data_IF_441064716541
#
_entry.id   IF_441064716541
#
_cell.length_a   1.000
_cell.length_b   1.000
_cell.length_c   1.000
_cell.angle_alpha   90.00
_cell.angle_beta   90.00
_cell.angle_gamma   90.00
#
_symmetry.space_group_name_H-M   'P 1'
#
loop_
_entity.id
_entity.type
_entity.pdbx_description
1 polymer ?
#
# COMPACT_ATOMS: atom_id res chain seq x y z
N UNK A 1 -2.65 -13.77 -29.83
CA UNK A 1 -0.97 -13.59 -30.32
C UNK A 1 -0.26 -13.75 -28.77
N UNK A 2 -0.53 -13.27 -27.85
CA UNK A 2 -0.08 -13.14 -26.46
C UNK A 2 0.57 -14.80 -25.99
N UNK A 3 -0.33 -15.33 -25.88
CA UNK A 3 -0.25 -16.89 -25.36
C UNK A 3 0.25 -17.80 -26.45
N UNK A 4 0.32 -17.34 -28.13
CA UNK A 4 1.08 -18.00 -29.06
C UNK A 4 2.63 -17.98 -28.87
N UNK A 5 3.08 -16.54 -28.91
CA UNK A 5 4.37 -16.36 -28.57
C UNK A 5 5.49 -16.79 -27.08
N UNK A 6 4.46 -16.86 -26.14
CA UNK A 6 4.68 -17.24 -24.98
C UNK A 6 4.85 -18.69 -25.10
N UNK A 7 4.21 -19.21 -25.81
CA UNK A 7 4.51 -21.05 -25.75
C UNK A 7 5.13 -21.23 -27.00
N UNK A 8 5.97 -20.84 -27.94
CA UNK A 8 6.61 -20.92 -28.74
C UNK A 8 8.14 -20.19 -28.08
N UNK A 9 8.04 -18.95 -26.57
CA UNK A 9 9.48 -19.03 -26.06
C UNK A 9 9.60 -19.64 -25.25
N UNK A 10 8.98 -20.40 -24.88
CA UNK A 10 8.93 -21.32 -23.38
C UNK A 10 8.99 -20.50 -22.10
N UNK A 11 8.60 -19.71 -22.35
CA UNK A 11 8.26 -18.79 -21.13
C UNK A 11 6.73 -18.44 -20.47
N UNK A 12 6.46 -18.81 -19.42
CA UNK A 12 5.40 -18.39 -18.87
C UNK A 12 5.55 -17.57 -17.84
N UNK A 13 4.45 -16.47 -17.60
CA UNK A 13 3.88 -15.72 -16.47
C UNK A 13 3.87 -16.07 -15.48
N UNK A 14 4.03 -15.38 -14.47
CA UNK A 14 3.64 -15.99 -12.85
C UNK A 14 2.06 -16.19 -12.55
N UNK A 15 0.94 -15.58 -13.43
CA UNK A 15 -0.01 -15.98 -13.34
C UNK A 15 -0.86 -16.42 -14.10
N UNK A 16 -0.01 -17.30 -15.50
CA UNK A 16 -0.25 -18.40 -16.61
C UNK A 16 0.35 -19.83 -15.56
N UNK A 17 1.37 -19.39 -14.82
CA UNK A 17 1.44 -20.48 -14.19
C UNK A 17 1.00 -21.05 -13.49
N UNK A 18 0.20 -20.46 -12.39
CA UNK A 18 -0.63 -20.71 -11.17
C UNK A 18 -1.80 -21.09 -12.12
N UNK A 19 -2.31 -20.48 -13.08
CA UNK A 19 -4.20 -20.97 -13.87
C UNK A 19 -2.82 -22.83 -14.31
N UNK A 20 -2.27 -22.84 -14.48
CA UNK A 20 -1.83 -24.44 -15.38
C UNK A 20 -1.48 -25.20 -13.97
N UNK A 21 -1.02 -24.55 -13.08
CA UNK A 21 -1.11 -25.78 -11.57
C UNK A 21 -2.17 -26.12 -11.15
N UNK A 22 -3.08 -24.85 -10.96
CA UNK A 22 -4.47 -25.04 -10.87
C UNK A 22 -5.10 -26.67 -11.61
N UNK A 23 -4.80 -26.17 -13.07
CA UNK A 23 -5.42 -27.01 -14.19
C UNK A 23 -5.14 -28.33 -14.00
N UNK A 24 -3.65 -28.59 -13.69
CA UNK A 24 -3.18 -29.77 -13.78
C UNK A 24 -3.48 -30.80 -12.11
N UNK A 25 -3.57 -29.41 -11.25
CA UNK A 25 -4.02 -30.60 -9.88
C UNK A 25 -5.59 -31.15 -10.16
N UNK A 26 -6.43 -30.76 -10.47
CA UNK A 26 -7.73 -30.55 -10.83
C UNK A 26 -7.84 -31.73 -11.90
N UNK A 27 -7.03 -32.30 -12.89
CA UNK A 27 -7.18 -32.97 -13.88
C UNK A 27 -7.15 -34.49 -13.18
N UNK A 28 -5.38 -34.16 -12.38
CA UNK A 28 -5.14 -35.66 -11.86
C UNK A 28 -5.82 -35.96 -10.54
N UNK A 29 -7.12 -34.78 -10.06
CA UNK A 29 -6.96 -35.22 -8.39
C UNK A 29 -6.13 -35.22 -7.12
N UNK A 30 -4.62 -34.92 -7.88
CA UNK A 30 -3.72 -34.43 -6.47
C UNK A 30 -4.27 -33.35 -5.74
N UNK A 31 -3.90 -33.73 -4.57
CA UNK A 31 -4.35 -32.04 -3.19
C UNK A 31 -3.02 -32.35 -2.51
N UNK A 32 -2.00 -31.25 -2.63
CA UNK A 32 -0.18 -31.38 -1.89
C UNK A 32 -0.34 -30.93 -0.75
N UNK A 33 -1.33 -29.87 -0.69
CA UNK A 33 -1.78 -29.47 0.78
C UNK A 33 -3.03 -29.73 1.53
N UNK A 34 -2.43 -30.02 3.11
CA UNK A 34 -3.93 -30.04 3.54
C UNK A 34 -5.00 -29.25 4.41
N UNK A 35 -4.04 -28.24 4.38
CA UNK A 35 -4.11 -26.63 4.89
C UNK A 35 -3.03 -25.81 3.70
N UNK A 36 -4.18 -24.74 3.52
CA UNK A 36 -3.27 -23.28 2.91
C UNK A 36 -3.53 -22.20 3.96
N UNK A 37 -2.60 -21.70 4.73
CA UNK A 37 -2.40 -20.04 4.63
C UNK A 37 -2.21 -19.04 2.94
N UNK A 38 -2.78 -18.39 3.17
CA UNK A 38 -3.21 -17.10 3.03
C UNK A 38 -3.07 -15.88 3.15
N UNK A 39 -1.59 -15.23 3.04
CA UNK A 39 -1.05 -14.18 3.25
C UNK A 39 -1.39 -12.69 2.31
N UNK A 40 -1.85 -11.80 2.52
CA UNK A 40 -1.94 -10.32 1.97
C UNK A 40 -3.06 -10.96 0.76
N UNK A 41 -4.04 -11.41 1.13
CA UNK A 41 -5.00 -12.45 0.29
C UNK A 41 -5.56 -10.76 -0.36
N UNK A 42 -5.75 -9.64 -0.40
CA UNK A 42 -5.66 -8.79 -1.05
C UNK A 42 -5.39 -8.45 -2.61
N UNK A 43 -3.93 -9.01 -2.72
CA UNK A 43 -2.94 -8.57 -3.89
C UNK A 43 -2.99 -10.17 -4.46
N UNK A 44 -4.28 -10.78 -4.20
CA UNK A 44 -4.54 -12.13 -5.22
C UNK A 44 -5.40 -11.87 -6.27
N UNK A 45 -4.93 -12.77 -7.68
CA UNK A 45 -5.37 -12.28 -8.49
C UNK A 45 -6.56 -13.76 -8.87
N UNK A 46 -7.54 -13.70 -9.63
CA UNK A 46 -8.41 -14.83 -9.88
C UNK A 46 -7.88 -16.13 -10.26
N UNK A 47 -6.33 -16.30 -11.11
CA UNK A 47 -5.68 -17.14 -10.92
C UNK A 47 -5.02 -18.19 -10.04
N UNK A 48 -4.72 -16.71 -9.10
CA UNK A 48 -3.87 -17.21 -7.51
C UNK A 48 -4.87 -17.93 -6.92
N UNK A 49 -6.69 -17.27 -6.60
CA UNK A 49 -7.63 -18.08 -6.17
C UNK A 49 -7.90 -19.45 -6.76
N UNK A 50 -7.73 -19.79 -8.22
CA UNK A 50 -8.16 -20.97 -8.55
C UNK A 50 -6.62 -22.03 -8.20
N UNK A 51 -5.68 -21.34 -7.86
CA UNK A 51 -4.12 -22.53 -7.49
C UNK A 51 -4.46 -22.60 -6.38
N UNK A 52 -4.62 -22.10 -5.11
CA UNK A 52 -4.95 -21.76 -3.70
C UNK A 52 -6.33 -22.94 -3.43
N UNK A 53 -7.08 -22.76 -4.40
CA UNK A 53 -8.68 -24.18 -3.83
C UNK A 53 -7.71 -25.42 -4.38
N UNK A 54 -7.09 -25.23 -5.75
CA UNK A 54 -6.70 -26.49 -6.11
C UNK A 54 -5.64 -27.30 -5.27
N UNK A 55 -4.76 -26.38 -4.26
CA UNK A 55 -3.82 -27.11 -3.25
C UNK A 55 -4.57 -27.67 -2.47
N UNK A 56 -5.61 -28.02 -1.78
CA UNK A 56 -6.18 -28.74 -1.11
C UNK A 56 -7.56 -29.04 -1.16
N UNK A 57 -7.93 -29.86 -0.68
CA UNK A 57 -8.98 -30.83 -0.74
C UNK A 57 -10.06 -29.98 0.14
N UNK A 58 -11.32 -29.77 -0.08
CA UNK A 58 -12.43 -29.07 0.38
C UNK A 58 -12.99 -29.82 2.04
N UNK A 59 -12.35 -29.16 3.06
CA UNK A 59 -12.75 -29.79 4.24
C UNK A 59 -13.04 -28.31 4.96
N UNK A 60 -13.27 -28.63 6.67
CA UNK A 60 -13.03 -27.63 7.52
C UNK A 60 -11.80 -27.45 7.80
N UNK A 61 -11.65 -26.29 7.97
CA UNK A 61 -10.41 -25.15 8.05
C UNK A 61 -9.43 -25.90 7.38
N UNK A 62 -9.83 -25.95 5.78
CA UNK A 62 -8.64 -25.75 4.25
C UNK A 62 -7.77 -24.99 3.92
N UNK A 63 -8.55 -23.51 4.22
CA UNK A 63 -8.30 -22.57 3.79
C UNK A 63 -8.21 -21.24 5.04
N UNK A 64 -7.09 -20.94 5.23
CA UNK A 64 -7.18 -19.55 6.25
C UNK A 64 -6.61 -18.33 5.12
N UNK A 65 -7.32 -17.27 5.32
CA UNK A 65 -6.86 -15.96 4.73
C UNK A 65 -6.78 -14.65 5.43
N UNK A 66 -5.22 -14.13 5.65
CA UNK A 66 -4.89 -12.80 6.07
C UNK A 66 -5.62 -11.91 4.82
N UNK A 67 -6.08 -11.08 5.47
CA UNK A 67 -6.57 -10.00 4.14
C UNK A 67 -7.08 -8.39 5.12
N UNK A 68 -6.28 -7.25 4.27
CA UNK A 68 -6.90 -6.11 4.55
C UNK A 68 -7.22 -5.25 3.64
N UNK A 69 -8.54 -4.80 3.36
CA UNK A 69 -9.14 -4.70 1.99
C UNK A 69 -8.66 -3.28 2.32
N UNK A 70 -8.32 -2.42 2.96
CA UNK A 70 -8.07 -0.91 3.25
C UNK A 70 -6.74 -0.61 2.69
N UNK A 71 -6.00 -1.72 2.78
CA UNK A 71 -4.81 -2.34 1.79
C UNK A 71 -4.61 -2.29 0.56
N UNK A 72 -5.40 -2.47 0.16
CA UNK A 72 -5.79 -3.07 -1.47
C UNK A 72 -5.79 -1.83 -2.48
N UNK A 73 -4.58 -1.59 -3.00
CA UNK A 73 -3.73 -0.83 -4.03
C UNK A 73 -4.06 -1.35 -5.14
N UNK A 74 -3.74 -2.29 -5.57
CA UNK A 74 -4.29 -3.15 -6.95
C UNK A 74 -4.96 -4.42 -7.00
N UNK A 75 -6.37 -3.67 -8.27
CA UNK A 75 -7.13 -5.13 -8.29
C UNK A 75 -8.64 -4.53 -8.22
N UNK A 76 -9.31 -5.96 -8.97
CA UNK A 76 -10.69 -5.79 -9.00
C UNK A 76 -11.64 -6.45 -7.57
N UNK A 77 -12.39 -5.79 -6.89
CA UNK A 77 -13.09 -6.53 -5.79
C UNK A 77 -13.28 -8.21 -6.48
N UNK A 78 -12.92 -8.99 -5.60
CA UNK A 78 -13.33 -10.86 -5.83
C UNK A 78 -14.28 -11.58 -4.85
N UNK A 79 -15.01 -12.29 -5.30
CA UNK A 79 -16.32 -12.76 -4.54
C UNK A 79 -14.87 -14.05 -4.26
N UNK A 80 -14.68 -14.74 -3.13
CA UNK A 80 -14.11 -15.76 -2.90
C UNK A 80 -14.85 -16.94 -2.83
N UNK A 81 -16.23 -16.42 -2.67
CA UNK A 81 -16.99 -17.62 -3.26
C UNK A 81 -17.05 -18.28 -4.64
N UNK A 82 -16.77 -17.52 -5.86
CA UNK A 82 -16.62 -18.02 -6.97
C UNK A 82 -15.57 -18.81 -7.33
N UNK A 83 -14.50 -18.41 -6.51
CA UNK A 83 -13.87 -19.90 -6.27
C UNK A 83 -13.63 -20.84 -5.31
N UNK A 84 -15.06 -21.10 -4.91
CA UNK A 84 -15.00 -22.71 -4.07
C UNK A 84 -14.38 -22.33 -2.79
N UNK A 85 -14.38 -21.58 -1.89
CA UNK A 85 -13.66 -20.60 -1.05
C UNK A 85 -14.88 -19.73 -0.20
N UNK A 86 -15.68 -20.59 1.17
CA UNK A 86 -16.24 -20.19 1.51
C UNK A 86 -16.37 -19.52 2.85
N UNK A 87 -16.14 -18.04 3.37
CA UNK A 87 -15.78 -17.22 4.34
C UNK A 87 -16.87 -16.47 5.09
N UNK A 88 -18.45 -16.83 4.46
CA UNK A 88 -19.12 -16.18 4.94
C UNK A 88 -19.62 -16.78 6.67
N UNK A 89 -19.88 -16.01 8.06
CA UNK A 89 -19.93 -16.33 8.74
C UNK A 89 -18.68 -17.14 9.90
N UNK A 90 -17.67 -16.97 9.27
CA UNK A 90 -16.47 -17.52 9.82
C UNK A 90 -15.13 -16.27 9.89
N UNK A 91 -15.37 -14.99 9.18
CA UNK A 91 -14.58 -13.63 9.09
C UNK A 91 -14.32 -13.21 10.65
N UNK A 92 -13.38 -12.56 10.95
CA UNK A 92 -13.20 -11.93 12.05
C UNK A 92 -12.12 -11.08 11.64
N UNK A 93 -13.03 -9.52 11.75
CA UNK A 93 -12.12 -8.44 12.02
C UNK A 93 -11.04 -8.12 13.02
N UNK A 94 -9.84 -8.01 12.88
CA UNK A 94 -8.91 -7.50 14.05
C UNK A 94 -8.74 -5.87 14.46
N UNK A 95 -9.55 -5.29 15.12
CA UNK A 95 -9.67 -3.79 15.40
C UNK A 95 -8.29 -2.77 16.11
N UNK A 96 -7.80 -3.95 16.75
CA UNK A 96 -6.53 -3.18 18.10
C UNK A 96 -5.23 -3.33 16.65
N UNK A 97 -4.78 -2.20 16.15
CA UNK A 97 -3.42 -1.67 15.97
C UNK A 97 -2.60 -1.70 17.22
N UNK A 98 -0.83 -2.26 17.03
CA UNK A 98 0.19 -2.38 17.50
C UNK A 98 1.28 -1.48 17.15
N UNK A 99 0.94 -1.53 15.81
CA UNK A 99 1.85 -1.17 14.80
C UNK A 99 2.18 0.41 15.10
N UNK A 100 1.29 0.97 14.41
CA UNK A 100 0.83 2.78 14.05
C UNK A 100 0.32 3.30 15.22
N UNK A 101 0.75 4.46 15.64
CA UNK A 101 0.25 5.52 16.23
C UNK A 101 -0.96 5.53 16.43
N UNK A 102 -2.14 5.88 17.10
CA UNK A 102 -3.88 6.42 17.02
C UNK A 102 -3.52 7.41 16.00
N UNK A 103 -2.81 8.71 15.98
CA UNK A 103 -3.11 9.69 15.68
C UNK A 103 -2.37 9.80 14.27
N UNK A 104 -1.42 8.80 14.27
CA UNK A 104 -1.19 8.51 12.49
C UNK A 104 -1.99 7.91 11.77
N UNK A 105 -2.66 6.75 12.41
CA UNK A 105 -3.75 5.67 11.75
C UNK A 105 -5.41 6.71 11.60
N UNK A 106 -5.48 7.41 12.15
CA UNK A 106 -6.88 8.37 12.14
C UNK A 106 -6.59 9.38 11.36
N UNK A 107 -5.15 9.89 11.04
CA UNK A 107 -4.91 10.50 10.26
C UNK A 107 -4.81 9.63 8.66
N UNK A 108 -4.09 8.32 8.50
CA UNK A 108 -4.60 7.50 7.40
C UNK A 108 -5.64 7.17 6.77
N UNK A 109 -6.92 6.89 8.20
CA UNK A 109 -8.16 6.72 8.21
C UNK A 109 -8.79 7.88 7.58
N UNK A 110 -8.38 9.33 8.27
CA UNK A 110 -8.72 10.04 7.46
C UNK A 110 -8.47 10.63 5.84
N UNK A 111 -7.88 9.93 5.37
CA UNK A 111 -7.79 9.57 3.98
C UNK A 111 -8.56 9.05 2.95
N UNK A 112 -9.57 7.88 3.56
CA UNK A 112 -10.68 6.86 3.29
C UNK A 112 -11.72 7.90 3.63
N UNK A 113 -12.15 8.75 4.21
CA UNK A 113 -13.28 9.37 4.83
C UNK A 113 -14.37 9.12 3.53
N UNK A 114 -15.54 9.03 3.50
CA UNK A 114 -16.53 9.04 2.54
C UNK A 114 -16.76 8.24 1.16
N UNK A 115 -16.44 7.30 1.41
CA UNK A 115 -16.47 6.15 0.94
C UNK A 115 -16.37 4.24 1.31
N UNK A 116 -17.56 3.86 0.61
CA UNK A 116 -18.11 2.67 1.42
C UNK A 116 -17.03 1.71 0.88
N UNK A 117 -16.00 0.92 1.29
CA UNK A 117 -15.18 -0.01 1.44
C UNK A 117 -15.60 -1.31 1.74
N UNK A 118 -15.76 -1.99 0.82
CA UNK A 118 -16.49 -3.35 1.08
C UNK A 118 -15.42 -4.18 0.70
N UNK A 119 -15.52 -5.58 2.05
CA UNK A 119 -14.78 -6.54 2.06
C UNK A 119 -15.16 -7.54 1.14
N UNK A 120 -13.59 -8.51 1.13
CA UNK A 120 -13.79 -9.84 0.28
C UNK A 120 -15.30 -10.90 0.26
N UNK A 121 -15.99 -10.40 1.53
CA UNK A 121 -17.30 -11.50 1.95
C UNK A 121 -18.59 -10.41 1.33
N UNK A 122 -18.43 -9.51 0.63
CA UNK A 122 -19.26 -8.30 0.36
C UNK A 122 -20.24 -7.63 1.57
N UNK A 123 -19.57 -7.46 2.22
CA UNK A 123 -20.15 -6.72 3.84
C UNK A 123 -19.22 -5.23 3.65
N UNK A 124 -20.10 -4.11 4.08
CA UNK A 124 -19.44 -3.05 4.24
C UNK A 124 -18.51 -2.92 5.17
N UNK A 125 -17.25 -2.59 5.45
CA UNK A 125 -16.24 -2.79 6.27
C UNK A 125 -16.25 -1.46 6.81
N UNK A 126 -16.64 -1.34 8.54
CA UNK A 126 -16.45 0.47 8.63
C UNK A 126 -15.28 0.10 9.19
N UNK A 127 -14.80 1.76 9.72
CA UNK A 127 -13.33 1.68 9.95
C UNK A 127 -13.84 2.47 11.77
N UNK A 128 -15.06 2.22 12.15
CA UNK A 128 -15.75 2.52 13.43
C UNK A 128 -15.01 1.64 14.60
N UNK A 129 -13.87 2.07 15.00
CA UNK A 129 -13.26 1.18 16.26
C UNK A 129 -11.81 0.22 16.02
N UNK A 130 -11.31 0.56 14.48
CA UNK A 130 -10.25 0.77 14.37
C UNK A 130 -9.27 1.81 15.43
N UNK A 131 -8.60 1.04 16.62
CA UNK A 131 -8.00 1.54 17.74
C UNK A 131 -6.80 1.64 17.34
N UNK A 132 -5.57 1.95 17.96
CA UNK A 132 -4.23 2.25 18.28
C UNK A 132 -3.63 1.73 20.04
N UNK A 133 -2.83 0.85 20.13
CA UNK A 133 -2.86 0.72 21.64
C UNK A 133 -1.33 1.72 21.61
N UNK A 134 -1.29 2.19 20.83
CA UNK A 134 0.01 3.53 20.90
C UNK A 134 -0.47 4.52 20.78
N UNK A 135 0.40 5.53 21.09
CA UNK A 135 0.31 7.07 21.23
C UNK A 135 1.71 7.74 20.73
N UNK A 136 1.67 8.98 19.92
CA UNK A 136 2.51 9.68 19.21
C UNK A 136 2.40 11.02 19.01
N UNK A 137 3.09 11.61 18.18
CA UNK A 137 2.61 13.11 17.68
C UNK A 137 1.47 13.26 16.91
N UNK A 138 0.96 14.45 16.55
CA UNK A 138 0.01 14.64 15.73
C UNK A 138 0.77 14.58 13.87
N UNK A 139 0.29 13.95 13.03
CA UNK A 139 0.69 14.60 12.17
C UNK A 139 0.37 15.80 11.49
N UNK A 140 1.64 15.91 10.84
CA UNK A 140 1.84 17.20 10.66
C UNK A 140 1.81 17.44 9.25
N UNK A 141 0.98 18.71 9.05
CA UNK A 141 0.86 18.95 7.08
C UNK A 141 1.54 20.31 7.11
N UNK A 142 2.41 20.47 6.25
CA UNK A 142 3.35 21.40 6.01
C UNK A 142 3.39 22.11 4.82
N UNK A 143 2.78 23.52 3.85
CA UNK A 143 2.57 23.87 3.01
C UNK A 143 3.77 24.45 2.91
N UNK A 144 4.44 24.66 1.44
CA UNK A 144 5.48 25.44 1.14
C UNK A 144 4.99 25.91 -0.01
N UNK A 145 5.60 27.32 -0.37
CA UNK A 145 4.96 28.35 -2.00
C UNK A 145 6.32 27.71 -2.97
N UNK A 146 7.39 26.88 -2.78
CA UNK A 146 7.95 26.31 -4.06
C UNK A 146 8.55 25.15 -3.39
N UNK A 147 8.99 24.27 -4.38
CA UNK A 147 9.35 22.94 -4.41
C UNK A 147 11.30 23.25 -3.98
N UNK A 148 11.61 24.64 -3.36
CA UNK A 148 13.20 24.51 -3.11
C UNK A 148 12.93 24.85 -1.62
N UNK A 149 11.71 25.48 -1.01
CA UNK A 149 11.57 25.62 0.21
C UNK A 149 10.76 24.40 0.72
N UNK A 150 10.37 23.61 -0.09
CA UNK A 150 9.95 22.39 0.77
C UNK A 150 11.42 21.25 0.79
N UNK A 151 12.30 21.32 -0.48
CA UNK A 151 13.16 20.65 -0.03
C UNK A 151 14.29 21.02 1.01
N UNK A 152 14.16 22.32 1.24
CA UNK A 152 14.93 23.42 2.36
C UNK A 152 14.59 22.60 3.69
N UNK A 153 13.15 22.17 4.09
CA UNK A 153 12.25 21.91 5.09
C UNK A 153 12.37 20.50 5.45
N UNK A 154 12.64 19.33 4.24
CA UNK A 154 12.61 17.84 4.06
C UNK A 154 14.10 17.68 4.42
N UNK A 155 15.20 18.23 3.71
CA UNK A 155 16.40 18.13 4.35
C UNK A 155 16.98 18.62 6.23
N UNK A 156 15.85 19.62 6.84
CA UNK A 156 16.43 19.95 8.03
C UNK A 156 15.37 18.72 9.03
N UNK A 157 14.18 18.30 8.64
CA UNK A 157 13.26 17.29 9.02
C UNK A 157 14.17 16.11 9.34
N UNK A 158 14.58 15.49 7.78
CA UNK A 158 15.19 14.12 7.61
C UNK A 158 16.77 14.12 8.62
N UNK A 159 17.17 15.29 8.14
CA UNK A 159 18.38 15.71 8.93
C UNK A 159 18.39 15.76 10.41
N UNK A 160 17.55 15.97 11.29
CA UNK A 160 16.68 16.42 12.54
C UNK A 160 16.95 15.18 12.78
N UNK A 161 16.15 14.03 12.28
CA UNK A 161 15.35 12.49 12.89
C UNK A 161 16.63 11.62 12.71
N UNK A 162 17.38 11.67 11.75
CA UNK A 162 18.89 11.04 11.89
C UNK A 162 19.31 11.35 12.65
N UNK A 163 19.84 12.87 13.32
CA UNK A 163 20.86 12.89 13.60
C UNK A 163 20.56 13.50 15.15
N UNK A 164 19.22 13.18 15.75
CA UNK A 164 18.84 12.95 17.08
C UNK A 164 19.39 11.28 17.67
N UNK A 165 19.35 10.56 16.36
CA UNK A 165 19.63 9.37 17.17
C UNK A 165 18.63 8.33 18.07
N UNK A 166 17.59 8.67 18.02
CA UNK A 166 16.30 8.41 18.46
C UNK A 166 15.53 7.26 17.95
N UNK A 167 15.92 7.13 16.52
CA UNK A 167 15.78 6.05 15.73
C UNK A 167 17.10 5.58 14.45
N UNK A 168 17.08 4.62 13.91
CA UNK A 168 18.14 4.38 13.37
C UNK A 168 17.77 4.77 11.62
N UNK A 169 19.10 5.21 11.29
CA UNK A 169 18.78 5.87 9.91
C UNK A 169 17.89 5.49 8.86
N UNK A 170 18.16 4.03 8.63
CA UNK A 170 17.05 2.94 8.06
C UNK A 170 15.67 2.84 8.39
N UNK A 171 15.59 3.42 9.31
CA UNK A 171 14.10 3.58 9.25
C UNK A 171 13.35 4.84 9.22
N UNK A 172 14.27 5.81 8.97
CA UNK A 172 13.48 7.24 8.34
C UNK A 172 13.22 7.08 6.74
N UNK A 173 11.98 7.26 6.27
CA UNK A 173 11.81 7.45 5.06
C UNK A 173 11.30 8.44 4.25
N UNK A 174 11.49 8.91 3.34
CA UNK A 174 10.48 9.79 2.67
C UNK A 174 9.86 9.18 1.45
N UNK A 175 8.74 9.14 1.23
CA UNK A 175 7.87 8.32 0.41
C UNK A 175 7.26 9.46 -0.40
N UNK A 176 7.50 9.23 -1.93
CA UNK A 176 6.88 10.14 -2.90
C UNK A 176 6.26 9.44 -3.39
N UNK A 177 5.23 10.09 -4.49
CA UNK A 177 4.51 9.43 -5.73
C UNK A 177 5.27 8.46 -7.10
N UNK A 178 5.90 9.11 -7.14
CA UNK A 178 6.87 8.39 -8.13
C UNK A 178 8.21 8.56 -8.49
N UNK A 179 8.85 8.06 -9.63
CA UNK A 179 10.70 7.97 -9.45
C UNK A 179 11.19 9.35 -9.67
N UNK A 180 10.51 10.44 -10.57
CA UNK A 180 11.22 11.53 -10.93
C UNK A 180 11.28 12.21 -9.66
N UNK A 181 10.42 12.05 -9.31
CA UNK A 181 9.77 12.62 -7.79
C UNK A 181 11.45 12.38 -6.80
N UNK A 182 11.18 10.75 -6.67
CA UNK A 182 12.16 9.89 -5.60
C UNK A 182 13.83 10.60 -6.00
N UNK A 183 14.32 10.57 -7.34
CA UNK A 183 15.31 10.80 -7.69
C UNK A 183 15.26 12.67 -7.75
N UNK A 184 14.92 13.82 -7.60
CA UNK A 184 14.78 15.01 -7.23
C UNK A 184 15.03 15.21 -5.77
N UNK A 185 14.02 14.04 -5.24
CA UNK A 185 13.94 14.39 -3.59
C UNK A 185 15.27 13.97 -3.21
N UNK A 186 16.00 13.24 -3.48
CA UNK A 186 17.42 12.51 -2.64
C UNK A 186 18.38 12.86 -3.60
N UNK A 187 18.46 13.52 -4.64
CA UNK A 187 19.46 14.88 -5.61
C UNK A 187 19.13 16.40 -4.69
N UNK A 188 18.43 16.94 -4.23
CA UNK A 188 18.21 18.28 -3.46
C UNK A 188 18.36 17.92 -2.02
N UNK A 189 17.90 16.68 -1.20
CA UNK A 189 18.58 16.31 -0.12
C UNK A 189 19.93 16.41 -0.19
N UNK A 190 20.59 15.65 -0.80
CA UNK A 190 22.19 15.50 -0.94
C UNK A 190 22.93 17.03 -1.16
N UNK A 191 22.54 17.65 -2.27
CA UNK A 191 22.76 19.30 -1.92
C UNK A 191 22.50 20.16 -0.70
N UNK A 192 22.10 19.65 0.01
CA UNK A 192 21.50 20.12 1.59
C UNK A 192 22.57 19.56 2.46
N UNK A 193 23.38 18.56 2.20
CA UNK A 193 24.23 17.76 3.12
C UNK A 193 23.51 16.70 3.76
N UNK A 194 22.08 16.00 3.30
CA UNK A 194 21.65 14.73 3.90
C UNK A 194 21.56 13.68 2.77
N UNK A 195 22.45 12.73 3.19
CA UNK A 195 22.28 11.32 1.78
C UNK A 195 21.35 10.92 2.52
N UNK A 196 20.31 10.47 0.95
CA UNK A 196 19.28 9.66 1.18
C UNK A 196 19.16 9.16 -0.01
N UNK A 197 18.86 7.83 0.61
CA UNK A 197 19.55 6.19 -0.63
C UNK A 197 17.90 6.21 -1.32
N UNK A 198 17.97 6.28 -2.62
CA UNK A 198 16.78 5.93 -3.60
C UNK A 198 16.76 4.48 -3.45
N UNK A 199 15.36 3.27 -3.04
CA UNK A 199 15.52 2.16 -2.91
C UNK A 199 14.48 1.89 -4.00
N UNK A 200 14.69 1.05 -5.26
CA UNK A 200 13.94 0.63 -6.16
C UNK A 200 12.90 -0.40 -5.73
N UNK A 201 14.64 -1.66 -5.48
CA UNK A 201 13.78 -3.14 -5.27
C UNK A 201 14.71 -3.57 -4.13
N UNK A 202 15.06 -4.80 -3.10
CA UNK A 202 15.57 -5.51 -2.32
C UNK A 202 15.72 -4.75 -1.09
N UNK A 203 16.41 -5.49 0.01
CA UNK A 203 16.50 -4.72 1.32
C UNK A 203 16.88 -3.41 1.84
N UNK A 204 15.94 -2.72 2.60
CA UNK A 204 17.00 -1.56 3.56
C UNK A 204 18.54 -1.98 3.47
N UNK A 205 19.25 -1.17 3.25
CA UNK A 205 20.70 -1.01 3.96
C UNK A 205 20.65 -0.52 5.45
N UNK A 206 21.28 -0.58 6.40
CA UNK A 206 21.48 0.07 7.71
C UNK A 206 22.70 1.52 6.78
N UNK A 207 22.64 2.27 7.83
CA UNK A 207 23.17 3.71 7.64
C UNK A 207 22.97 5.15 7.23
N UNK A 208 21.37 4.84 6.34
CA UNK A 208 21.02 5.77 5.82
C UNK A 208 19.80 5.75 5.29
N UNK A 209 18.87 7.24 5.83
CA UNK A 209 17.45 7.33 5.23
C UNK A 209 17.39 6.69 3.65
N UNK A 210 16.33 6.36 3.75
CA UNK A 210 15.72 6.24 1.80
C UNK A 210 14.58 6.56 1.48
N UNK A 211 14.92 6.67 0.13
CA UNK A 211 13.69 7.46 -0.29
C UNK A 211 12.66 6.05 -1.22
N UNK A 212 11.85 6.62 -1.30
CA UNK A 212 11.11 5.01 -2.28
C UNK A 212 9.62 5.88 -2.88
N UNK A 213 9.13 5.21 -3.58
CA UNK A 213 7.92 5.64 -4.29
C UNK A 213 6.40 5.45 -3.25
N UNK A 214 5.43 5.40 -3.32
CA UNK A 214 4.37 4.91 -2.49
C UNK A 214 4.26 3.79 -2.71
N UNK A 215 3.49 3.24 -3.66
CA UNK A 215 3.76 2.18 -4.27
C UNK A 215 5.09 0.96 -3.61
N UNK A 216 5.92 1.39 -3.52
CA UNK A 216 6.67 0.44 -3.62
C UNK A 216 7.26 0.13 -1.62
N UNK A 217 6.37 1.14 -1.08
CA UNK A 217 6.81 1.31 0.64
C UNK A 217 5.74 -0.25 1.04
N UNK A 218 4.91 -0.23 0.43
CA UNK A 218 4.08 -1.65 0.66
C UNK A 218 5.02 -2.71 1.30
N UNK A 219 4.25 -3.40 2.43
CA UNK A 219 5.00 -4.12 3.11
C UNK A 219 6.22 -3.84 3.79
N UNK A 220 6.93 -2.54 3.76
CA UNK A 220 7.79 -2.26 4.55
C UNK A 220 7.41 -1.27 5.56
N UNK A 221 8.20 -0.89 6.71
CA UNK A 221 8.11 -0.09 8.16
C UNK A 221 8.69 0.72 8.51
N UNK A 222 8.65 1.79 8.55
CA UNK A 222 9.58 3.08 8.95
C UNK A 222 9.48 3.44 10.43
N UNK A 223 10.29 3.97 11.01
CA UNK A 223 10.10 4.56 12.12
C UNK A 223 9.06 6.47 12.03
N UNK A 224 9.51 6.80 10.94
CA UNK A 224 9.62 8.35 10.99
C UNK A 224 9.42 7.95 9.46
N UNK A 225 7.88 8.84 8.94
CA UNK A 225 8.13 8.68 7.46
C UNK A 225 7.46 10.34 7.14
N UNK A 226 8.15 10.87 5.98
CA UNK A 226 7.83 12.04 5.21
C UNK A 226 7.38 11.86 3.73
N UNK A 227 5.83 12.41 3.56
CA UNK A 227 5.32 12.04 2.53
C UNK A 227 5.54 13.38 1.37
N UNK A 228 6.35 13.07 0.67
CA UNK A 228 6.88 14.72 -0.31
C UNK A 228 5.59 14.94 -0.92
N UNK A 229 5.89 15.96 -1.40
CA UNK A 229 4.81 16.36 -2.77
C UNK A 229 3.52 16.35 -2.89
N UNK A 230 2.61 16.12 -1.90
CA UNK A 230 1.18 16.05 -1.94
C UNK A 230 0.20 16.80 -2.43
N UNK A 231 0.48 17.32 -3.90
CA UNK A 231 0.24 18.75 -4.52
C UNK A 231 -1.05 18.10 -5.75
N UNK A 232 -1.80 18.82 -5.96
CA UNK A 232 -2.42 18.67 -6.86
C UNK A 232 -2.34 18.00 -8.01
N UNK A 233 -1.19 18.37 -8.55
CA UNK A 233 -0.64 17.70 -9.72
C UNK A 233 0.18 16.40 -9.46
N UNK A 234 0.19 16.33 -8.29
CA UNK A 234 0.92 14.81 -8.12
C UNK A 234 0.07 13.59 -7.40
N UNK A 235 -1.33 13.99 -7.28
CA UNK A 235 -2.03 13.41 -6.65
C UNK A 235 -3.27 14.11 -6.04
N UNK A 236 -4.37 13.47 -7.30
CA UNK A 236 -4.23 12.40 -7.95
C UNK A 236 -4.12 12.57 -9.44
N UNK A 237 -2.63 11.44 -9.82
CA UNK A 237 -2.30 11.35 -11.30
C UNK A 237 -3.40 10.74 -12.24
N UNK A 238 -3.19 11.35 -12.88
CA UNK A 238 -3.90 11.18 -14.40
C UNK A 238 -5.44 10.93 -14.48
N UNK A 239 -5.97 11.40 -13.42
CA UNK A 239 -7.52 11.42 -13.46
C UNK A 239 -8.04 12.77 -13.87
N UNK A 240 -8.45 12.41 -15.51
CA UNK A 240 -9.12 13.44 -16.03
C UNK A 240 -10.45 13.07 -16.40
N UNK A 241 -11.13 14.17 -16.10
CA UNK A 241 -12.60 13.99 -15.31
C UNK A 241 -13.93 13.41 -17.01
N UNK A 242 -12.91 13.64 -18.36
CA UNK A 242 -13.33 13.64 -19.76
C UNK A 242 -12.83 12.02 -19.91
N UNK A 243 -12.09 11.36 -19.38
CA UNK A 243 -12.17 9.97 -19.86
C UNK A 243 -12.54 8.45 -19.05
N UNK A 244 -13.13 8.73 -18.12
CA UNK A 244 -13.98 7.97 -17.21
C UNK A 244 -15.70 7.95 -17.49
N UNK A 245 -15.95 7.21 -16.71
CA UNK A 245 -18.06 7.23 -16.70
C UNK A 245 -17.68 7.51 -15.18
N UNK A 246 -19.07 7.97 -13.89
CA UNK A 246 -19.44 7.96 -12.86
C UNK A 246 -18.30 6.28 -12.15
N UNK A 247 -18.54 5.65 -12.73
CA UNK A 247 -17.93 4.15 -11.39
C UNK A 247 -16.52 4.22 -12.05
N UNK A 248 -16.03 4.32 -12.89
CA UNK A 248 -14.90 4.25 -13.27
C UNK A 248 -13.32 5.31 -12.54
N UNK A 249 -14.28 6.62 -12.29
CA UNK A 249 -13.69 7.26 -11.68
C UNK A 249 -13.84 7.17 -10.18
N UNK A 250 -14.92 6.58 -9.73
CA UNK A 250 -14.97 6.73 -8.16
C UNK A 250 -13.57 5.60 -8.09
N UNK A 251 -13.64 4.46 -8.45
CA UNK A 251 -12.96 3.29 -8.32
C UNK A 251 -11.07 3.79 -8.39
N UNK A 252 -10.98 4.83 -9.08
CA UNK A 252 -9.60 5.47 -9.86
C UNK A 252 -9.29 6.37 -8.42
N UNK A 253 -10.53 6.87 -7.90
CA UNK A 253 -10.35 8.25 -7.04
C UNK A 253 -9.99 6.85 -5.19
N UNK A 254 -11.01 5.85 -5.52
CA UNK A 254 -10.68 4.83 -4.32
C UNK A 254 -9.36 4.38 -4.67
N UNK A 255 -8.90 4.01 -5.66
CA UNK A 255 -7.24 3.45 -5.82
C UNK A 255 -5.99 4.39 -5.15
N UNK A 256 -6.58 5.88 -5.71
CA UNK A 256 -5.40 7.00 -5.29
C UNK A 256 -5.38 7.15 -3.26
N UNK A 257 -6.62 6.95 -3.10
CA UNK A 257 -6.89 7.42 -1.48
C UNK A 257 -6.17 5.86 -1.15
N UNK A 258 -6.10 4.64 -1.17
CA UNK A 258 -6.14 3.29 -0.73
C UNK A 258 -4.17 3.30 -0.91
N UNK A 259 -3.67 4.04 -2.19
CA UNK A 259 -2.64 4.22 -2.37
C UNK A 259 -1.80 5.34 -1.02
N UNK A 260 -2.64 6.11 -0.73
CA UNK A 260 -2.06 7.73 0.26
C UNK A 260 -1.90 6.66 2.12
N UNK A 261 -3.47 6.15 1.97
CA UNK A 261 -3.81 5.14 3.22
C UNK A 261 -2.80 4.32 3.46
N UNK A 262 -2.11 3.70 2.47
CA UNK A 262 -1.21 2.89 2.51
C UNK A 262 0.38 3.38 2.93
N UNK A 263 0.38 4.10 2.26
CA UNK A 263 1.70 5.42 2.55
C UNK A 263 2.01 5.93 3.80
N UNK A 264 0.77 6.01 3.94
CA UNK A 264 0.93 7.04 5.56
C UNK A 264 0.89 6.26 6.88
N UNK A 265 0.04 4.99 6.78
CA UNK A 265 0.30 3.84 7.88
C UNK A 265 1.81 3.08 7.55
N UNK A 266 2.55 3.32 6.79
CA UNK A 266 3.98 3.10 7.25
C UNK A 266 4.42 3.58 8.26
N UNK A 267 4.16 4.73 8.61
CA UNK A 267 4.47 5.52 9.43
C UNK A 267 4.38 5.00 10.78
N UNK A 268 5.60 4.09 11.87
CA UNK A 268 5.23 3.89 12.73
C UNK A 268 4.71 4.38 14.24
N UNK A 269 5.75 5.83 13.96
CA UNK A 269 6.06 6.95 14.96
C UNK A 269 5.29 8.14 14.78
N UNK A 270 5.97 8.90 13.76
CA UNK A 270 5.59 9.85 13.22
C UNK A 270 5.55 10.18 11.79
N UNK A 271 4.76 10.66 11.15
CA UNK A 271 4.00 11.23 10.11
C UNK A 271 4.38 12.94 9.96
N UNK A 272 4.85 13.09 8.91
CA UNK A 272 5.01 14.57 8.25
C UNK A 272 4.57 14.39 6.84
N UNK A 273 3.56 15.59 6.54
CA UNK A 273 3.44 15.08 5.17
C UNK A 273 3.40 17.18 4.50
N UNK A 274 4.19 16.54 3.32
CA UNK A 274 4.19 18.53 3.00
C UNK A 274 3.72 18.37 1.28
N UNK A 275 3.39 19.19 0.92
CA UNK A 275 3.10 19.99 -0.25
C UNK A 275 3.97 21.35 -0.61
N UNK A 276 4.21 21.36 -1.78
CA UNK A 276 4.13 23.08 -2.64
C UNK A 276 3.17 23.28 -3.45
N UNK A 277 2.81 24.58 -3.60
CA UNK A 277 1.45 25.27 -4.25
C UNK A 277 0.18 24.80 -3.74
N UNK A 278 -0.99 24.34 -5.13
CA UNK A 278 -2.11 23.83 -4.66
C UNK A 278 -1.94 22.04 -3.72
N UNK A 279 -2.49 22.15 -2.28
CA UNK A 279 -2.88 21.01 -2.08
C UNK A 279 -3.41 19.76 -3.01
N UNK A 280 -3.19 18.52 -3.04
CA UNK A 280 -4.03 17.42 -3.25
C UNK A 280 -5.18 17.66 -2.86
N UNK A 281 -6.45 17.23 -2.93
CA UNK A 281 -7.74 17.20 -2.68
C UNK A 281 -7.77 15.81 -2.17
N UNK A 282 -6.89 14.83 -2.11
CA UNK A 282 -7.13 14.07 -0.92
C UNK A 282 -6.60 14.06 -0.05
N UNK A 283 -6.01 15.14 0.54
CA UNK A 283 -5.31 15.42 1.98
C UNK A 283 -6.87 15.50 2.88
N UNK A 284 -7.08 15.02 4.06
CA UNK A 284 -7.89 14.72 5.03
C UNK A 284 -8.23 16.09 5.24
N UNK A 285 -9.25 16.87 5.22
CA UNK A 285 -10.12 18.14 5.56
C UNK A 285 -9.87 18.14 7.27
N UNK A 286 -8.59 18.73 7.67
CA UNK A 286 -8.56 19.25 8.67
C UNK A 286 -8.50 18.77 9.87
N UNK A 287 -7.77 17.33 10.55
CA UNK A 287 -7.83 16.79 11.63
C UNK A 287 -7.78 18.40 12.88
#
# INVERSE_FOLDING_TARGET
AYRGAAREAGTLDFAEAASIAAAHLETTGERPARHVLVDEGQDFKPCHWQLVRALAAEAHNDIFVAEDAHQRIYGQKLMLSAYGIRTQGRSRGLKLNYRTTAQNLAWAVGVLTGQEVIDSDGEAETMAGYLSARTGPKPEVRPFPTLTAELDFAADLVGSWVGSGEVAAETVAVLVRDRVTRDRVVAGLGERGVEVRALEAGTVRPGYPVALTMHRAKGTEFARVLLFGLSKDSMPMGLKAYDYDDEELSEAQLRERSLLYVAASRARDELVVTYSGTPSSLLPASA
#
